data_IF_634388390851
#
_entry.id   IF_634388390851
#
_cell.length_a   1.000
_cell.length_b   1.000
_cell.length_c   1.000
_cell.angle_alpha   90.00
_cell.angle_beta   90.00
_cell.angle_gamma   90.00
#
_symmetry.space_group_name_H-M   'P 1'
#
loop_
_entity.id
_entity.type
_entity.pdbx_description
1 polymer ?
#
# COMPACT_ATOMS: atom_id res chain seq x y z
N UNK A 1 -1.89 -20.07 -40.02
CA UNK A 1 -2.53 -19.26 -39.11
C UNK A 1 -1.98 -19.94 -38.01
N UNK A 2 -1.33 -19.05 -36.95
CA UNK A 2 -0.61 -19.45 -35.50
C UNK A 2 -1.47 -18.81 -34.70
N UNK A 3 -2.00 -20.49 -33.77
CA UNK A 3 -2.44 -19.87 -32.27
C UNK A 3 -1.51 -19.35 -31.58
N UNK A 4 -1.50 -18.34 -30.98
CA UNK A 4 -1.35 -17.81 -29.46
C UNK A 4 -1.65 -18.54 -28.65
N UNK A 5 -0.87 -18.96 -28.20
CA UNK A 5 -0.95 -19.64 -26.55
C UNK A 5 -1.44 -18.51 -25.40
N UNK A 6 -2.22 -18.78 -24.61
CA UNK A 6 -2.43 -18.24 -24.11
C UNK A 6 -2.02 -18.81 -23.18
N UNK A 7 -1.91 -18.01 -21.77
CA UNK A 7 -0.83 -18.96 -20.45
C UNK A 7 -2.33 -18.97 -19.83
N UNK A 8 -2.27 -20.26 -19.65
CA UNK A 8 -2.69 -21.12 -18.71
C UNK A 8 -3.08 -20.57 -17.22
N UNK A 9 -4.25 -20.64 -16.14
CA UNK A 9 -4.12 -20.27 -14.67
C UNK A 9 -2.89 -21.14 -13.84
N UNK A 10 -2.00 -20.72 -13.06
CA UNK A 10 -1.21 -21.33 -12.41
C UNK A 10 -2.02 -21.95 -11.08
N UNK A 11 -1.83 -23.59 -11.03
CA UNK A 11 -2.09 -24.23 -10.15
C UNK A 11 -1.52 -23.95 -8.82
N UNK A 12 -2.33 -24.12 -7.97
CA UNK A 12 -2.24 -23.38 -6.10
C UNK A 12 -1.40 -25.03 -5.45
N UNK A 13 -0.07 -24.69 -5.41
CA UNK A 13 0.57 -25.55 -4.33
C UNK A 13 0.88 -24.86 -2.94
N UNK A 14 0.17 -25.36 -1.79
CA UNK A 14 -0.03 -24.58 -0.71
C UNK A 14 0.90 -25.41 0.55
N UNK A 15 1.98 -24.23 0.88
CA UNK A 15 3.28 -24.77 1.77
C UNK A 15 3.29 -22.91 2.54
N UNK A 16 3.24 -22.52 3.52
CA UNK A 16 3.65 -21.57 4.24
C UNK A 16 4.17 -20.05 3.77
N UNK A 17 3.94 -18.84 3.92
CA UNK A 17 5.02 -17.91 3.63
C UNK A 17 5.34 -17.54 2.22
N UNK A 18 4.67 -18.29 1.55
CA UNK A 18 4.84 -17.65 0.07
C UNK A 18 4.05 -15.95 -0.26
N UNK A 19 4.93 -14.92 -0.11
CA UNK A 19 4.78 -13.77 -0.87
C UNK A 19 5.12 -13.91 -2.41
N UNK A 20 4.08 -14.12 -3.16
CA UNK A 20 4.52 -14.86 -4.42
C UNK A 20 4.10 -13.90 -5.56
N UNK A 21 5.29 -13.26 -6.55
CA UNK A 21 5.36 -12.67 -7.38
C UNK A 21 4.73 -13.19 -8.47
N UNK A 22 3.68 -12.37 -8.94
CA UNK A 22 3.11 -12.34 -10.67
C UNK A 22 3.43 -10.69 -10.85
N UNK A 23 4.10 -10.45 -11.92
CA UNK A 23 4.51 -9.10 -12.54
C UNK A 23 3.93 -9.25 -13.87
N UNK A 24 3.09 -8.29 -14.68
CA UNK A 24 3.07 -8.09 -15.67
C UNK A 24 4.02 -6.74 -15.83
N UNK A 25 4.97 -7.06 -16.51
CA UNK A 25 5.71 -6.47 -17.32
C UNK A 25 5.11 -5.73 -18.50
N UNK A 26 5.37 -4.28 -18.48
CA UNK A 26 4.61 -3.64 -18.96
C UNK A 26 6.22 -2.17 -19.83
N UNK A 27 5.82 -2.08 -21.04
CA UNK A 27 6.94 -0.99 -21.23
C UNK A 27 6.78 0.06 -20.35
N UNK A 28 6.22 0.47 -19.86
CA UNK A 28 6.01 2.07 -18.56
C UNK A 28 6.13 1.45 -16.95
N UNK A 29 7.34 -0.01 -16.91
CA UNK A 29 6.84 -0.57 -15.51
C UNK A 29 6.20 -1.59 -15.41
N UNK A 30 6.51 -2.42 -13.71
CA UNK A 30 6.28 -3.30 -13.81
C UNK A 30 4.74 -3.46 -12.38
N UNK A 31 3.76 -4.07 -12.27
CA UNK A 31 3.04 -4.37 -11.39
C UNK A 31 3.70 -5.38 -10.29
N UNK A 32 4.09 -5.39 -9.26
CA UNK A 32 4.41 -6.68 -8.85
C UNK A 32 3.19 -6.68 -7.62
N UNK A 33 2.65 -7.77 -6.81
CA UNK A 33 1.54 -7.78 -5.75
C UNK A 33 2.01 -9.52 -4.83
N UNK A 34 1.28 -9.09 -3.52
CA UNK A 34 1.87 -9.49 -2.73
C UNK A 34 0.76 -10.24 -1.57
N UNK A 35 0.12 -11.29 -1.12
CA UNK A 35 -0.34 -11.77 -0.31
C UNK A 35 0.42 -11.42 1.15
N UNK A 36 -0.35 -10.76 2.33
CA UNK A 36 -0.21 -11.15 3.44
C UNK A 36 -1.32 -11.91 4.26
N UNK A 37 -1.28 -13.03 3.77
CA UNK A 37 -2.38 -13.71 4.87
C UNK A 37 -2.23 -15.35 4.26
N UNK A 38 -2.75 -16.45 5.38
CA UNK A 38 -3.24 -17.67 5.40
C UNK A 38 -4.72 -17.76 4.54
N UNK A 39 -5.38 -18.08 3.62
CA UNK A 39 -6.40 -18.23 3.38
C UNK A 39 -7.51 -18.15 4.29
N UNK A 40 -8.21 -17.39 4.50
CA UNK A 40 -10.14 -17.11 5.18
C UNK A 40 -9.55 -17.32 6.61
N UNK A 41 -10.66 -15.94 7.10
CA UNK A 41 -11.63 -16.13 8.48
C UNK A 41 -12.52 -15.00 7.76
N UNK A 42 -13.91 -15.46 7.90
CA UNK A 42 -15.16 -14.76 7.76
C UNK A 42 -15.17 -13.74 8.63
N UNK A 43 -14.89 -12.53 8.16
CA UNK A 43 -15.16 -11.41 9.16
C UNK A 43 -16.82 -10.61 8.24
N UNK A 44 -17.02 -10.42 9.66
CA UNK A 44 -18.56 -9.57 9.07
C UNK A 44 -18.70 -8.48 8.42
N UNK A 45 -19.32 -8.13 7.89
CA UNK A 45 -19.49 -6.59 7.18
C UNK A 45 -19.70 -5.56 8.29
N UNK A 46 -18.27 -5.19 7.94
CA UNK A 46 -18.06 -4.10 9.47
C UNK A 46 -18.94 -2.85 9.38
N UNK A 47 -19.58 -2.32 10.50
CA UNK A 47 -20.47 -1.14 10.21
C UNK A 47 -19.49 0.25 10.51
N UNK A 48 -19.79 0.60 9.14
CA UNK A 48 -18.82 2.25 8.91
C UNK A 48 -19.12 3.19 9.92
N UNK A 49 -18.58 2.93 10.78
CA UNK A 49 -18.34 4.34 12.41
C UNK A 49 -17.75 5.80 11.44
N UNK A 50 -17.97 6.52 11.63
CA UNK A 50 -17.26 8.19 11.23
C UNK A 50 -16.00 8.18 11.50
N UNK A 51 -15.71 7.52 12.63
CA UNK A 51 -14.43 7.44 13.24
C UNK A 51 -12.94 7.11 12.60
N UNK A 52 -13.39 6.83 11.22
CA UNK A 52 -12.55 6.12 10.53
C UNK A 52 -12.33 6.37 8.75
N UNK A 53 -13.07 7.35 8.66
CA UNK A 53 -13.41 8.25 7.38
C UNK A 53 -13.01 9.55 7.46
N UNK A 54 -12.03 9.68 7.28
CA UNK A 54 -10.50 10.36 6.83
C UNK A 54 -10.63 11.10 5.04
N UNK A 55 -11.21 10.57 4.04
CA UNK A 55 -11.25 10.64 2.93
C UNK A 55 -9.91 10.45 2.22
N UNK A 56 -9.47 11.41 1.22
CA UNK A 56 -8.41 11.39 0.53
C UNK A 56 -7.11 12.01 1.21
N UNK A 57 -6.07 11.75 1.33
CA UNK A 57 -4.99 12.89 1.92
C UNK A 57 -3.68 12.24 1.16
N UNK A 58 -3.34 13.35 0.39
CA UNK A 58 -2.47 13.47 -0.56
C UNK A 58 -1.29 14.48 0.06
N UNK A 59 -1.32 15.16 1.38
CA UNK A 59 -0.65 15.66 1.88
C UNK A 59 1.20 16.27 1.53
N UNK A 60 1.70 14.93 1.66
CA UNK A 60 3.14 14.88 1.07
C UNK A 60 3.72 14.10 -0.18
N UNK A 61 1.67 14.38 -1.67
CA UNK A 61 2.51 13.82 -2.75
C UNK A 61 2.27 15.26 -3.30
N UNK A 62 3.53 14.77 -4.68
CA UNK A 62 4.01 15.97 -5.51
C UNK A 62 2.48 16.52 -6.52
N UNK A 63 1.88 17.59 -6.17
CA UNK A 63 1.05 18.05 -7.37
C UNK A 63 1.39 18.12 -8.77
N UNK A 64 0.30 17.48 -9.20
CA UNK A 64 0.45 16.90 -10.88
C UNK A 64 -1.31 17.38 -11.09
N UNK A 65 -1.01 17.92 -12.20
CA UNK A 65 -1.93 18.32 -13.00
C UNK A 65 -3.14 17.36 -13.58
N UNK A 66 -3.78 17.00 -13.41
CA UNK A 66 -5.06 16.02 -13.88
C UNK A 66 -5.21 15.72 -15.63
N UNK A 67 -4.96 16.88 -16.45
CA UNK A 67 -4.61 16.76 -17.54
C UNK A 67 -3.54 15.63 -18.42
N UNK A 68 -2.51 15.57 -17.64
CA UNK A 68 -0.94 15.10 -17.97
C UNK A 68 -1.28 13.93 -18.05
N UNK A 69 -2.20 13.14 -17.14
CA UNK A 69 -2.03 11.19 -16.91
C UNK A 69 -2.98 10.72 -18.39
N UNK A 70 -1.93 9.82 -19.26
CA UNK A 70 -2.65 9.14 -20.05
C UNK A 70 -2.41 7.89 -20.31
N UNK A 71 -2.79 6.88 -20.97
CA UNK A 71 -2.20 5.36 -21.12
C UNK A 71 -1.68 4.42 -20.66
N UNK A 72 -2.55 4.30 -19.24
CA UNK A 72 -2.23 3.43 -18.16
C UNK A 72 -3.53 2.95 -17.73
N UNK A 73 -4.85 2.41 -18.61
CA UNK A 73 -6.02 2.22 -18.09
C UNK A 73 -6.04 0.80 -17.87
N UNK A 74 -5.07 -0.52 -18.34
CA UNK A 74 -4.87 -1.32 -17.85
C UNK A 74 -4.02 -1.73 -16.71
N UNK A 75 -3.04 -0.78 -16.28
CA UNK A 75 -2.73 -1.05 -14.99
C UNK A 75 -3.29 -0.35 -13.98
N UNK A 76 -4.89 0.67 -14.20
CA UNK A 76 -5.58 0.76 -13.26
C UNK A 76 -6.45 -0.13 -12.90
N UNK A 77 -6.50 -1.00 -13.92
CA UNK A 77 -7.74 -2.26 -13.55
C UNK A 77 -7.04 -2.99 -13.45
N UNK A 78 -5.56 -3.53 -13.10
CA UNK A 78 -5.01 -4.18 -12.65
C UNK A 78 -4.91 -3.96 -10.98
N UNK A 79 -4.51 -2.74 -10.69
CA UNK A 79 -4.32 -2.10 -9.11
C UNK A 79 -5.97 -2.43 -8.72
N UNK A 80 -7.27 -1.98 -9.24
CA UNK A 80 -8.60 -2.53 -8.93
C UNK A 80 -8.82 -3.69 -8.49
N UNK A 81 -8.72 -4.43 -9.32
CA UNK A 81 -8.06 -5.84 -8.76
C UNK A 81 -7.75 -6.09 -7.69
N UNK A 82 -6.29 -5.56 -7.56
CA UNK A 82 -5.72 -6.79 -6.76
C UNK A 82 -5.82 -5.46 -5.50
N UNK A 83 -6.79 -4.43 -5.46
CA UNK A 83 -6.71 -3.17 -4.65
C UNK A 83 -8.03 -2.92 -4.07
N UNK A 84 -8.89 -4.24 -4.33
CA UNK A 84 -10.43 -4.24 -4.32
C UNK A 84 -10.59 -4.84 -2.70
N UNK A 85 -11.79 -3.89 -2.09
CA UNK A 85 -12.03 -4.92 -0.63
C UNK A 85 -12.80 -5.93 -0.70
N UNK A 86 -13.31 -6.24 -1.76
CA UNK A 86 -14.09 -7.48 -2.01
C UNK A 86 -13.15 -8.52 -1.75
N UNK A 87 -11.62 -8.42 -1.76
CA UNK A 87 -10.67 -9.18 -1.93
C UNK A 87 -10.45 -8.56 0.16
N UNK A 88 -10.72 -10.48 0.78
CA UNK A 88 -10.30 -10.23 2.28
C UNK A 88 -9.08 -10.86 2.94
N UNK A 89 -8.57 -10.38 1.98
CA UNK A 89 -6.83 -10.67 2.40
C UNK A 89 -6.13 -9.18 2.27
N UNK A 90 -5.07 -8.74 3.30
CA UNK A 90 -4.51 -7.21 2.88
C UNK A 90 -3.27 -7.83 1.81
N UNK A 91 -3.86 -7.01 1.03
CA UNK A 91 -3.23 -7.11 -0.43
C UNK A 91 -1.78 -5.84 -0.38
N UNK A 92 -0.38 -6.48 -0.65
CA UNK A 92 0.22 -5.59 -0.97
C UNK A 92 0.84 -5.29 -2.62
N UNK A 93 0.37 -4.31 -3.04
CA UNK A 93 0.91 -3.82 -4.35
C UNK A 93 1.99 -3.36 -4.66
N UNK A 94 3.25 -3.59 -5.08
CA UNK A 94 4.24 -2.80 -5.52
C UNK A 94 4.36 -2.29 -7.22
N UNK A 95 4.27 -1.02 -7.47
CA UNK A 95 4.36 -0.23 -8.89
C UNK A 95 6.25 -0.34 -8.82
N UNK A 96 6.70 -0.78 -9.77
CA UNK A 96 8.00 -0.73 -9.60
C UNK A 96 8.48 -0.04 -11.16
N UNK A 97 9.75 -0.08 -11.34
CA UNK A 97 10.20 0.69 -12.70
C UNK A 97 11.38 1.81 -12.64
N UNK A 98 11.69 2.23 -14.07
CA UNK A 98 13.06 2.71 -13.80
C UNK A 98 12.39 4.21 -13.29
N UNK A 99 13.29 5.38 -12.74
CA UNK A 99 12.88 6.69 -12.84
C UNK A 99 12.33 7.49 -13.93
N UNK A 100 11.18 8.50 -13.77
CA UNK A 100 10.83 8.94 -15.23
C UNK A 100 9.36 8.03 -15.43
N UNK A 101 9.25 7.36 -14.84
CA UNK A 101 8.28 6.06 -16.00
C UNK A 101 6.83 6.55 -15.25
N UNK A 102 6.31 7.29 -14.40
CA UNK A 102 4.68 7.83 -13.80
C UNK A 102 4.51 6.98 -13.17
N UNK A 103 5.32 6.24 -12.03
CA UNK A 103 4.94 5.17 -10.84
C UNK A 103 3.95 6.39 -9.70
N UNK A 104 4.76 7.52 -9.38
CA UNK A 104 3.86 8.25 -8.57
C UNK A 104 2.63 8.85 -9.28
N UNK A 105 3.03 8.98 -10.25
CA UNK A 105 1.63 9.58 -11.17
C UNK A 105 0.44 8.67 -11.03
N UNK A 106 0.39 7.30 -11.76
CA UNK A 106 -0.35 6.48 -11.54
C UNK A 106 -1.00 6.16 -10.34
N UNK A 107 -0.06 5.80 -9.23
CA UNK A 107 -0.87 6.02 -7.87
C UNK A 107 -1.59 7.12 -7.43
N UNK A 108 -1.23 8.54 -7.73
CA UNK A 108 -2.07 9.49 -7.19
C UNK A 108 -3.49 9.44 -8.38
N UNK A 109 -3.58 9.03 -9.54
CA UNK A 109 -4.90 8.81 -10.34
C UNK A 109 -4.92 7.91 -9.76
N UNK A 110 -4.85 6.52 -9.45
CA UNK A 110 -5.77 5.73 -8.83
C UNK A 110 -6.03 5.77 -7.41
N UNK A 111 -5.75 6.80 -6.55
CA UNK A 111 -6.18 7.27 -5.50
C UNK A 111 -7.38 8.20 -5.54
N UNK A 112 -7.53 9.25 -6.56
CA UNK A 112 -8.29 9.80 -6.91
C UNK A 112 -9.40 9.13 -7.69
N UNK A 113 -9.34 8.35 -8.44
CA UNK A 113 -10.33 8.17 -9.33
C UNK A 113 -11.13 6.52 -8.47
N UNK A 114 -10.29 6.08 -6.79
CA UNK A 114 -11.07 5.46 -6.28
C UNK A 114 -11.24 5.46 -4.87
N UNK A 115 -10.93 6.98 -4.90
CA UNK A 115 -11.26 7.54 -3.36
C UNK A 115 -12.38 7.23 -2.62
N UNK A 116 -13.72 7.31 -3.05
CA UNK A 116 -15.51 6.55 -2.41
C UNK A 116 -14.88 4.90 -1.99
N UNK A 117 -13.88 3.97 -2.84
CA UNK A 117 -14.29 2.99 -2.29
C UNK A 117 -13.45 2.61 -1.01
N UNK A 118 -12.38 3.51 -0.60
CA UNK A 118 -11.61 3.53 1.05
C UNK A 118 -12.37 4.26 1.77
N UNK A 119 -12.50 3.83 2.65
CA UNK A 119 -12.38 4.81 4.05
C UNK A 119 -11.45 6.10 3.97
N UNK A 120 -10.60 5.61 4.18
CA UNK A 120 -9.40 6.65 4.28
C UNK A 120 -7.96 6.28 3.13
N UNK A 121 -7.40 7.11 2.61
CA UNK A 121 -6.52 6.97 1.95
C UNK A 121 -4.88 7.57 2.21
N UNK A 122 -4.22 7.20 2.85
CA UNK A 122 -2.63 8.07 3.00
C UNK A 122 -1.90 7.56 2.28
N UNK A 123 -1.38 8.85 2.30
CA UNK A 123 0.06 9.16 1.41
C UNK A 123 1.44 9.20 2.42
N UNK A 124 2.32 8.54 2.14
CA UNK A 124 3.67 8.47 3.15
C UNK A 124 4.99 8.41 2.02
N UNK A 125 5.69 9.37 1.90
CA UNK A 125 7.06 9.13 1.45
C UNK A 125 8.24 7.92 2.45
N UNK A 126 8.30 7.05 1.40
CA UNK A 126 8.83 6.06 2.33
C UNK A 126 10.52 6.07 1.57
N UNK A 127 10.98 7.41 1.19
CA UNK A 127 12.60 7.62 0.86
C UNK A 127 13.75 7.27 1.67
N UNK A 128 12.84 7.09 2.98
CA UNK A 128 13.95 6.85 3.93
C UNK A 128 13.26 7.09 5.88
N UNK A 129 13.81 6.04 6.61
CA UNK A 129 13.06 5.57 7.49
C UNK A 129 12.73 7.20 8.42
N UNK A 130 13.18 8.44 8.20
CA UNK A 130 13.22 9.36 8.87
C UNK A 130 11.74 10.19 8.50
N UNK A 131 12.16 10.63 7.52
CA UNK A 131 11.12 11.13 6.72
C UNK A 131 9.67 10.33 6.83
N UNK A 132 9.74 8.82 6.66
CA UNK A 132 8.51 7.94 7.07
C UNK A 132 7.75 8.34 8.30
N UNK A 133 8.74 7.83 9.24
CA UNK A 133 8.21 8.69 10.60
C UNK A 133 7.15 9.78 11.14
N UNK A 134 8.28 11.01 9.97
CA UNK A 134 7.40 12.13 10.56
C UNK A 134 6.37 12.26 9.80
N UNK A 135 5.87 11.84 8.57
CA UNK A 135 4.64 11.29 7.60
C UNK A 135 3.82 11.06 8.57
N UNK A 136 4.18 9.88 9.40
CA UNK A 136 3.17 9.28 10.23
C UNK A 136 2.84 9.65 11.36
N UNK A 137 3.49 10.60 12.22
CA UNK A 137 3.31 11.21 13.42
C UNK A 137 2.24 12.63 12.91
N UNK A 138 2.18 13.26 11.45
CA UNK A 138 1.31 13.98 11.32
C UNK A 138 0.05 13.52 10.77
N UNK A 139 0.03 12.18 10.27
CA UNK A 139 -0.76 11.50 10.18
C UNK A 139 -1.54 11.27 11.80
N UNK A 140 -1.38 10.69 12.78
CA UNK A 140 -1.52 10.79 14.48
C UNK A 140 -2.18 11.68 14.17
N UNK A 141 -1.78 13.16 14.36
CA UNK A 141 -2.56 14.29 15.04
C UNK A 141 -3.52 14.29 14.02
N UNK A 142 -3.40 13.91 12.90
CA UNK A 142 -4.76 14.27 12.42
C UNK A 142 -5.76 13.64 12.75
N UNK A 143 -5.05 12.20 13.05
CA UNK A 143 -6.56 10.95 13.09
C UNK A 143 -7.21 11.22 14.56
N UNK A 144 -5.78 11.78 15.49
CA UNK A 144 -6.12 11.83 16.42
C UNK A 144 -7.33 12.91 16.77
N UNK A 145 -7.08 14.08 16.06
CA UNK A 145 -7.87 15.07 16.02
C UNK A 145 -9.53 14.48 15.66
N UNK A 146 -9.78 13.78 14.73
CA UNK A 146 -10.85 13.39 14.13
C UNK A 146 -11.69 12.58 14.68
N UNK A 147 -11.04 11.96 15.63
CA UNK A 147 -11.59 9.99 16.00
C UNK A 147 -12.30 10.67 17.46
N UNK A 148 -12.97 9.53 18.21
CA UNK A 148 -13.39 9.42 19.46
C UNK A 148 -12.38 8.73 19.92
N UNK A 149 -11.13 8.20 19.29
CA UNK A 149 -10.03 7.38 20.11
C UNK A 149 -9.48 8.23 20.97
N UNK A 150 -9.18 7.51 22.11
CA UNK A 150 -8.17 8.51 23.44
C UNK A 150 -7.13 8.34 22.47
N UNK A 151 -6.40 9.68 21.55
CA UNK A 151 -5.08 9.71 21.37
C UNK A 151 -4.71 9.95 22.85
N UNK A 152 -3.89 9.15 23.68
CA UNK A 152 -3.09 9.98 24.11
C UNK A 152 -2.12 11.11 23.29
N UNK A 153 -2.33 12.90 23.98
CA UNK A 153 -1.47 13.62 23.20
C UNK A 153 -0.12 13.54 23.60
N UNK A 154 0.34 13.48 21.79
CA UNK A 154 1.24 13.19 20.99
C UNK A 154 2.64 12.49 22.30
N UNK A 155 3.03 11.09 22.16
CA UNK A 155 3.49 10.74 22.91
C UNK A 155 4.92 11.40 23.04
N UNK A 156 5.29 12.12 22.34
CA UNK A 156 6.74 12.64 22.78
C UNK A 156 7.74 11.74 21.85
N UNK A 157 7.26 10.48 21.15
CA UNK A 157 8.03 9.52 21.03
C UNK A 157 7.55 8.77 19.68
N UNK A 158 8.42 9.43 18.24
CA UNK A 158 7.71 8.72 16.99
C UNK A 158 7.58 7.18 17.02
N UNK A 159 8.35 6.66 17.40
CA UNK A 159 8.56 5.04 17.22
C UNK A 159 6.74 4.65 18.13
N UNK A 160 6.60 5.39 19.29
CA UNK A 160 5.36 5.12 20.19
C UNK A 160 4.13 5.65 18.81
N UNK A 161 4.19 6.42 18.33
CA UNK A 161 3.12 7.44 17.33
C UNK A 161 2.90 6.53 16.20
N UNK A 162 4.18 6.23 15.46
CA UNK A 162 4.10 4.85 14.77
C UNK A 162 3.22 3.40 15.14
N UNK A 163 3.57 3.10 16.36
CA UNK A 163 2.87 2.29 16.88
C UNK A 163 1.44 2.01 17.57
N UNK A 164 1.02 3.58 17.72
CA UNK A 164 -0.19 3.85 18.03
C UNK A 164 -0.80 3.70 16.60
N UNK A 165 -0.62 4.43 15.51
CA UNK A 165 -0.88 4.36 14.10
C UNK A 165 -1.48 3.42 13.24
N UNK A 166 -0.23 2.01 13.28
CA UNK A 166 -0.50 1.13 13.21
C UNK A 166 -1.30 -0.28 13.55
N UNK A 167 -1.72 -0.25 15.42
CA UNK A 167 -2.79 0.02 16.31
C UNK A 167 -3.87 0.09 15.55
N UNK A 168 -3.80 1.74 15.68
CA UNK A 168 -5.39 2.60 15.10
C UNK A 168 -5.83 1.76 13.55
N UNK A 169 -5.02 1.46 12.53
CA UNK A 169 -5.09 0.81 11.24
C UNK A 169 -5.81 -0.76 11.34
N UNK A 170 -5.55 -1.46 12.44
CA UNK A 170 -5.75 -2.56 13.45
C UNK A 170 -6.76 -2.97 13.63
N UNK A 171 -7.83 -2.06 13.97
CA UNK A 171 -9.06 -2.03 15.02
C UNK A 171 -9.54 -2.58 13.81
N UNK A 172 -10.59 -4.07 14.04
CA UNK A 172 -11.43 -4.57 13.30
C UNK A 172 -12.47 -4.13 12.71
N UNK A 173 -12.93 -2.43 13.12
CA UNK A 173 -13.96 -1.65 12.41
C UNK A 173 -13.20 -1.26 11.43
N UNK A 174 -11.48 -1.16 11.17
CA UNK A 174 -11.03 -0.28 10.59
C UNK A 174 -9.99 -0.96 9.39
N UNK A 175 -11.14 -1.50 7.79
CA UNK A 175 -10.64 -2.50 7.31
C UNK A 175 -10.48 -1.81 6.12
N UNK A 176 -11.33 -0.40 5.33
CA UNK A 176 -11.49 -0.24 4.35
C UNK A 176 -10.47 0.79 3.86
N UNK A 177 -9.47 1.37 4.44
CA UNK A 177 -7.93 1.59 4.41
C UNK A 177 -7.58 2.15 3.50
N UNK A 178 -6.10 3.02 2.38
CA UNK A 178 -5.17 2.30 1.64
C UNK A 178 -4.16 3.53 2.52
N UNK A 179 -2.69 2.74 2.45
CA UNK A 179 -2.17 3.34 2.73
C UNK A 179 -0.94 3.09 1.41
N UNK A 180 -0.64 4.53 1.21
CA UNK A 180 0.50 4.65 -0.63
C UNK A 180 1.91 5.01 0.64
N UNK A 181 2.62 4.25 -0.19
CA UNK A 181 4.51 4.62 0.69
C UNK A 181 4.77 4.78 -1.35
N UNK A 182 5.24 5.63 -0.71
CA UNK A 182 5.93 6.64 -2.51
C UNK A 182 7.02 6.43 -2.39
N UNK A 183 8.47 6.00 -3.15
CA UNK A 183 10.00 6.21 -3.06
C UNK A 183 10.76 5.45 -2.77
N UNK A 184 10.01 4.07 -2.58
CA UNK A 184 11.40 3.01 -1.97
C UNK A 184 11.69 2.44 -2.28
N UNK A 185 12.99 3.48 -2.76
CA UNK A 185 14.37 3.02 -3.41
C UNK A 185 15.26 2.45 -2.82
N UNK A 186 15.24 2.36 -1.63
CA UNK A 186 16.59 1.95 -0.86
C UNK A 186 15.87 0.61 0.12
N UNK A 187 15.53 -0.63 -0.21
CA UNK A 187 15.19 -1.39 0.64
C UNK A 187 16.09 -1.86 1.28
N UNK A 188 15.82 -2.20 2.67
CA UNK A 188 17.29 -3.48 3.72
C UNK A 188 16.17 -4.61 3.86
N UNK A 189 16.52 -5.76 2.98
CA UNK A 189 14.43 -6.98 3.50
C UNK A 189 15.85 -8.03 3.12
N UNK A 190 15.31 -9.18 3.41
CA UNK A 190 15.69 -10.40 3.34
C UNK A 190 16.23 -10.48 1.84
N UNK A 191 17.33 -11.16 1.30
CA UNK A 191 17.83 -11.27 -0.02
C UNK A 191 18.31 -9.71 -0.64
N UNK A 192 17.88 -8.44 -0.18
CA UNK A 192 18.29 -7.05 -0.48
C UNK A 192 18.86 -6.13 0.72
N UNK A 193 20.72 -6.27 1.26
CA UNK A 193 20.70 -5.85 2.11
C UNK A 193 21.02 -4.57 1.59
N UNK A 194 20.75 -3.22 2.57
CA UNK A 194 21.45 -1.76 1.80
C UNK A 194 21.97 -1.29 3.75
N UNK A 195 23.39 -0.61 3.35
CA UNK A 195 23.72 -0.12 4.81
C UNK A 195 22.71 1.38 5.26
N UNK A 196 22.19 2.11 4.40
CA UNK A 196 21.01 2.90 4.55
C UNK A 196 19.99 3.19 4.34
N UNK A 197 19.39 1.54 3.74
CA UNK A 197 17.82 1.51 3.54
C UNK A 197 17.29 0.88 4.97
N UNK A 198 16.07 0.57 4.89
CA UNK A 198 15.38 -0.03 5.91
C UNK A 198 14.27 -1.05 5.03
N UNK A 199 13.84 -1.75 6.50
CA UNK A 199 12.64 -2.79 6.14
C UNK A 199 11.11 -2.00 5.93
N UNK A 200 10.49 -1.90 4.88
CA UNK A 200 9.84 -1.17 4.99
C UNK A 200 8.54 -1.73 6.06
N UNK A 201 8.55 -3.32 6.11
CA UNK A 201 7.25 -4.26 6.60
C UNK A 201 7.45 -3.65 7.95
N UNK A 202 8.86 -3.20 8.83
CA UNK A 202 8.04 -2.32 9.96
C UNK A 202 6.83 -1.74 10.40
N UNK A 203 6.50 -1.20 9.15
CA UNK A 203 5.38 0.19 8.86
C UNK A 203 4.22 -0.31 8.46
N UNK A 204 4.29 -1.80 8.77
CA UNK A 204 2.64 -2.51 8.21
C UNK A 204 2.07 -3.10 9.10
N UNK A 205 0.74 -2.70 9.16
CA UNK A 205 -0.17 -3.27 10.23
C UNK A 205 -0.41 -4.43 10.70
N UNK A 206 0.07 -4.83 12.07
CA UNK A 206 0.15 -6.36 12.71
C UNK A 206 -1.49 -7.02 11.93
N UNK A 207 -2.67 -6.28 11.85
CA UNK A 207 -3.40 -7.26 11.68
C UNK A 207 -3.82 -6.92 9.57
N UNK A 208 -3.89 -8.20 9.07
CA UNK A 208 -3.83 -8.14 7.60
C UNK A 208 -5.17 -7.87 6.91
N UNK A 209 -5.76 -6.68 7.31
CA UNK A 209 -6.27 -5.66 6.84
C UNK A 209 -5.82 -4.92 6.18
N UNK A 210 -6.74 -3.75 5.07
CA UNK A 210 -6.90 -2.88 4.08
C UNK A 210 -5.78 -2.81 3.30
N UNK A 211 -5.38 -2.10 2.64
CA UNK A 211 -4.39 -2.17 1.19
C UNK A 211 -3.19 -1.08 1.29
N UNK A 212 -2.46 -1.77 1.10
CA UNK A 212 -0.80 -0.91 0.85
C UNK A 212 -0.51 -0.77 -0.53
N UNK A 213 -0.33 0.15 -1.23
CA UNK A 213 0.33 0.75 -1.95
C UNK A 213 1.77 1.05 -2.08
N UNK A 214 3.01 0.82 -2.95
CA UNK A 214 4.43 0.90 -2.76
C UNK A 214 4.53 1.52 -4.29
N UNK A 215 5.92 2.62 -4.28
CA UNK A 215 6.12 2.84 -5.85
C UNK A 215 7.65 2.89 -5.26
N UNK A 216 8.51 2.11 -6.05
CA UNK A 216 10.27 2.05 -6.24
C UNK A 216 10.91 1.84 -7.37
N UNK A 217 12.08 2.07 -7.73
CA UNK A 217 12.70 1.80 -8.49
C UNK A 217 13.49 0.32 -8.88
N UNK A 218 13.22 -0.43 -7.75
CA UNK A 218 13.69 -1.49 -7.35
C UNK A 218 12.91 -2.68 -8.32
N UNK A 219 13.06 -2.91 -9.30
CA UNK A 219 12.57 -4.08 -10.47
C UNK A 219 12.32 -5.06 -9.88
N UNK A 220 12.64 -5.84 -8.44
CA UNK A 220 12.60 -7.47 -7.92
C UNK A 220 12.39 -6.99 -6.41
N UNK A 221 11.46 -6.34 -6.30
CA UNK A 221 11.51 -5.78 -4.77
C UNK A 221 10.64 -7.37 -4.11
N UNK A 222 11.10 -8.22 -3.13
CA UNK A 222 10.53 -9.56 -2.54
C UNK A 222 10.61 -9.16 -1.15
N UNK A 223 9.73 -9.44 -0.66
CA UNK A 223 9.36 -9.22 1.34
C UNK A 223 9.74 -10.77 1.48
N UNK A 224 9.34 -12.07 0.29
CA UNK A 224 9.48 -13.65 0.88
C UNK A 224 11.37 -13.70 1.31
N UNK A 225 11.05 -14.56 2.82
CA UNK A 225 12.65 -15.25 2.82
C UNK A 225 12.28 -16.26 2.89
#
# INVERSE_FOLDING_TARGET
MSASSEPGPLAFHNQGHALYIAGNQTAQGNINYYYNGEGSQQGRPVNTGSNYAFGLSLDGAPQIADDLFVGRERELVQMQELLSPATRTQNVVAVSGLGGMGKTQLCIHYAKLHRETYSSIFWLSAKDESTLKAGIVNLVMRVADGSSSPCASHLGNQDEDVKWFLSWLSKSENSRWLLIFDNYDDPDVPGMRSATGYDLRRFFPPRQQGFILITTRVTRLNFAT
#
